data_IF_556352323485
#
_entry.id   IF_556352323485
#
_cell.length_a   1.000
_cell.length_b   1.000
_cell.length_c   1.000
_cell.angle_alpha   90.00
_cell.angle_beta   90.00
_cell.angle_gamma   90.00
#
_symmetry.space_group_name_H-M   'P 1'
#
loop_
_entity.id
_entity.type
_entity.pdbx_description
1 polymer ?
#
# COMPACT_ATOMS: atom_id res chain seq x y z
N UNK A 1 -6.14 -6.02 24.70
CA UNK A 1 -6.13 -4.87 24.02
C UNK A 1 -4.88 -4.88 23.04
N UNK A 2 -4.36 -4.17 21.83
CA UNK A 2 -4.37 -3.87 20.68
C UNK A 2 -2.74 -3.39 21.14
N UNK A 3 -1.89 -3.79 22.37
CA UNK A 3 -0.66 -3.53 22.79
C UNK A 3 -0.17 -2.00 22.47
N UNK A 4 -1.95 -1.10 22.58
CA UNK A 4 -1.14 0.18 22.66
C UNK A 4 -0.23 0.90 23.56
N UNK A 5 -0.04 1.89 22.70
CA UNK A 5 1.71 2.23 23.62
C UNK A 5 1.19 3.15 24.52
N UNK A 6 -0.39 4.24 24.42
CA UNK A 6 -0.58 5.04 25.58
C UNK A 6 -1.32 4.41 26.61
N UNK A 7 -0.51 4.35 27.45
CA UNK A 7 -1.14 4.34 29.02
C UNK A 7 -2.43 4.84 29.22
N UNK A 8 -2.34 5.71 28.47
CA UNK A 8 -4.05 6.86 28.87
C UNK A 8 -5.07 6.42 27.95
N UNK A 9 -4.99 5.52 27.31
CA UNK A 9 -5.98 4.78 26.45
C UNK A 9 -6.66 3.90 27.07
N UNK A 10 -5.28 2.31 27.80
CA UNK A 10 -5.75 1.55 28.06
C UNK A 10 -5.86 1.25 29.59
N UNK A 11 -5.31 2.53 30.61
CA UNK A 11 -5.73 2.29 31.66
C UNK A 11 -6.83 3.49 32.10
N UNK A 12 -7.20 2.91 33.68
CA UNK A 12 -8.15 3.98 34.24
C UNK A 12 -9.55 3.26 33.87
N UNK A 13 -10.60 4.56 34.34
CA UNK A 13 -12.12 4.13 34.21
C UNK A 13 -12.70 4.55 32.28
N UNK A 14 -13.29 3.81 31.64
CA UNK A 14 -13.37 3.87 30.29
C UNK A 14 -13.61 5.06 29.79
N UNK A 15 -14.98 5.45 30.49
CA UNK A 15 -15.63 6.78 30.31
C UNK A 15 -14.68 8.18 30.40
N UNK A 16 -13.31 8.18 30.72
CA UNK A 16 -12.75 9.21 31.47
C UNK A 16 -11.31 9.25 29.70
N UNK A 17 -11.33 8.10 29.39
CA UNK A 17 -9.97 8.07 28.33
C UNK A 17 -10.36 8.76 27.04
N UNK A 18 -11.32 9.24 26.63
CA UNK A 18 -11.83 9.72 25.33
C UNK A 18 -12.60 11.40 25.77
N UNK A 19 -12.25 11.79 26.64
CA UNK A 19 -12.97 13.23 27.08
C UNK A 19 -12.04 14.38 26.85
N UNK A 20 -10.47 14.15 26.40
CA UNK A 20 -9.62 15.23 26.01
C UNK A 20 -9.33 14.81 24.91
N UNK A 21 -9.56 15.97 23.61
CA UNK A 21 -9.04 16.24 22.49
C UNK A 21 -7.60 15.42 22.20
N UNK A 22 -7.10 15.68 22.94
CA UNK A 22 -5.36 15.23 22.75
C UNK A 22 -5.53 13.88 22.56
N UNK A 23 -6.07 12.89 23.89
CA UNK A 23 -6.69 11.51 23.65
C UNK A 23 -7.31 10.94 22.65
N UNK A 24 -8.37 11.57 22.23
CA UNK A 24 -8.71 11.02 20.37
C UNK A 24 -7.94 10.92 19.84
N UNK A 25 -7.38 12.53 19.38
CA UNK A 25 -5.63 12.24 18.66
C UNK A 25 -5.37 11.10 18.59
N UNK A 26 -4.79 10.58 20.03
CA UNK A 26 -3.65 9.66 20.03
C UNK A 26 -4.06 8.13 19.70
N UNK A 27 -5.80 8.06 19.78
CA UNK A 27 -6.67 6.84 19.01
C UNK A 27 -6.34 6.92 17.88
N UNK A 28 -6.77 8.06 17.23
CA UNK A 28 -6.67 8.21 16.21
C UNK A 28 -5.74 8.16 15.39
N UNK A 29 -4.77 8.57 15.66
CA UNK A 29 -2.96 8.46 15.30
C UNK A 29 -2.82 6.74 15.38
N UNK A 30 -2.59 5.88 16.50
CA UNK A 30 -2.87 4.41 17.00
C UNK A 30 -3.39 3.62 15.83
N UNK A 31 -4.83 3.71 15.46
CA UNK A 31 -5.27 2.89 14.62
C UNK A 31 -5.16 3.37 13.59
N UNK A 32 -5.06 4.61 13.07
CA UNK A 32 -4.22 4.87 11.52
C UNK A 32 -3.27 4.36 11.20
N UNK A 33 -1.82 4.04 11.78
CA UNK A 33 -0.87 3.31 12.01
C UNK A 33 -1.26 2.05 12.10
N UNK A 34 -2.22 1.40 13.06
CA UNK A 34 -2.35 0.32 12.57
C UNK A 34 -2.75 -0.50 11.68
N UNK A 35 -3.85 0.44 11.23
CA UNK A 35 -4.74 0.19 9.96
C UNK A 35 -3.52 0.23 8.56
N UNK A 36 -2.59 1.31 8.87
CA UNK A 36 -1.54 1.70 7.57
C UNK A 36 -0.62 -0.05 7.73
N UNK A 37 -0.31 -0.20 8.84
CA UNK A 37 0.53 -1.12 9.01
C UNK A 37 -0.04 -3.29 8.53
N UNK A 38 -1.45 -3.23 8.81
CA UNK A 38 -2.44 -3.85 8.08
C UNK A 38 -2.48 -4.15 6.46
N UNK A 39 -2.50 -2.87 6.06
CA UNK A 39 -2.93 -2.71 4.78
C UNK A 39 -1.74 -2.98 3.95
N UNK A 40 -0.11 -2.73 4.26
CA UNK A 40 0.88 -2.69 3.81
C UNK A 40 1.35 -4.41 4.26
N UNK A 41 0.77 -5.33 4.89
CA UNK A 41 1.25 -6.90 5.03
C UNK A 41 0.06 -7.43 4.25
N UNK A 42 -1.23 -7.09 3.61
CA UNK A 42 -2.42 -7.44 3.43
C UNK A 42 -1.43 -7.28 1.90
N UNK A 43 -1.02 -6.09 0.92
CA UNK A 43 -0.46 -5.54 -0.26
C UNK A 43 0.94 -7.14 -0.21
N UNK A 44 1.60 -7.24 0.92
CA UNK A 44 2.81 -8.09 0.86
C UNK A 44 2.23 -9.62 -0.12
N UNK A 45 1.35 -10.03 0.72
CA UNK A 45 0.63 -11.13 0.60
C UNK A 45 -0.04 -11.61 -0.82
N UNK A 46 -0.48 -10.40 -1.09
CA UNK A 46 -0.58 -10.38 -2.87
C UNK A 46 0.53 -10.40 -3.70
N UNK A 47 2.05 -9.54 -3.30
CA UNK A 47 3.35 -10.35 -4.52
C UNK A 47 3.79 -11.05 -4.11
N UNK A 48 3.07 -12.18 -3.22
CA UNK A 48 4.04 -13.69 -2.48
C UNK A 48 3.52 -14.34 -3.64
N UNK A 49 2.41 -14.55 -4.30
CA UNK A 49 1.51 -16.28 -5.04
C UNK A 49 1.88 -15.84 -5.84
N UNK A 50 3.48 -15.80 -6.57
CA UNK A 50 4.13 -16.51 -7.97
C UNK A 50 3.83 -17.55 -8.62
N UNK A 51 2.22 -17.90 -8.84
CA UNK A 51 1.70 -18.79 -9.71
C UNK A 51 1.07 -17.98 -11.08
N UNK A 52 1.59 -19.00 -12.08
CA UNK A 52 1.21 -18.42 -13.28
C UNK A 52 0.76 -17.07 -13.91
N UNK A 53 1.49 -16.75 -15.02
CA UNK A 53 1.73 -15.72 -15.96
C UNK A 53 -0.11 -15.20 -16.30
N UNK A 54 -0.73 -16.29 -16.40
CA UNK A 54 -2.07 -15.82 -17.05
C UNK A 54 -3.06 -15.48 -15.80
N UNK A 55 -3.03 -16.15 -15.13
CA UNK A 55 -3.56 -15.80 -13.46
C UNK A 55 -3.23 -14.63 -13.01
N UNK A 56 -2.08 -14.29 -13.15
CA UNK A 56 -1.56 -12.82 -12.71
C UNK A 56 -2.42 -11.80 -12.95
N UNK A 57 -2.45 -11.22 -14.71
CA UNK A 57 -3.14 -10.75 -14.93
C UNK A 57 -4.57 -10.19 -14.85
N UNK A 58 -5.34 -11.47 -14.78
CA UNK A 58 -6.87 -11.45 -13.98
C UNK A 58 -6.80 -10.92 -12.34
N UNK A 59 -5.32 -11.98 -11.53
CA UNK A 59 -5.89 -10.85 -10.60
C UNK A 59 -5.62 -9.67 -10.31
N UNK A 60 -4.37 -8.89 -10.92
CA UNK A 60 -4.21 -7.89 -11.34
C UNK A 60 -5.51 -6.69 -11.32
N UNK A 61 -5.79 -7.19 -12.53
CA UNK A 61 -7.70 -6.67 -12.87
C UNK A 61 -8.36 -7.05 -11.70
N UNK A 62 -8.58 -7.50 -11.04
CA UNK A 62 -9.56 -7.91 -9.74
C UNK A 62 -9.28 -7.30 -8.72
N UNK A 63 -8.18 -6.62 -8.32
CA UNK A 63 -7.58 -5.93 -7.35
C UNK A 63 -7.84 -4.59 -7.54
N UNK A 64 -7.89 -4.34 -9.08
CA UNK A 64 -8.22 -2.60 -9.67
C UNK A 64 -10.25 -3.09 -9.12
N UNK A 65 -10.58 -4.07 -9.92
CA UNK A 65 -11.89 -3.49 -9.56
C UNK A 65 -12.31 -3.46 -8.09
N UNK A 66 -11.58 -4.17 -7.24
CA UNK A 66 -11.38 -4.29 -5.27
C UNK A 66 -11.14 -3.30 -4.84
N UNK A 67 -10.36 -2.52 -5.47
CA UNK A 67 -10.23 -0.93 -4.60
C UNK A 67 -10.81 0.24 -5.42
N UNK A 68 -11.47 0.08 -6.67
CA UNK A 68 -12.00 1.02 -7.21
C UNK A 68 -14.10 0.48 -7.12
N UNK A 69 -13.86 -0.61 -6.25
CA UNK A 69 -15.07 -0.75 -5.82
C UNK A 69 -16.20 -1.18 -7.18
N UNK A 70 -15.76 -1.80 -8.40
CA UNK A 70 -16.40 -2.18 -9.29
C UNK A 70 -16.73 -3.43 -9.13
N UNK A 71 -18.38 -3.81 -9.20
CA UNK A 71 -18.59 -5.51 -9.28
C UNK A 71 -17.53 -6.15 -9.86
N UNK A 72 -17.85 -7.25 -9.10
CA UNK A 72 -17.37 -8.52 -9.53
C UNK A 72 -18.03 -9.36 -10.85
N UNK A 73 -16.96 -8.82 -12.07
CA UNK A 73 -17.86 -9.90 -12.65
C UNK A 73 -18.21 -12.01 -12.68
N UNK A 74 -18.75 -12.58 -12.43
CA UNK A 74 -19.17 -13.51 -11.72
C UNK A 74 -18.55 -14.81 -12.63
N UNK A 75 -18.27 -14.41 -13.33
CA UNK A 75 -17.46 -15.29 -14.48
C UNK A 75 -15.84 -15.25 -14.03
N UNK A 76 -15.18 -15.55 -13.55
CA UNK A 76 -13.84 -15.80 -12.99
C UNK A 76 -12.89 -16.89 -14.06
N UNK A 77 -13.19 -16.88 -15.27
CA UNK A 77 -12.66 -17.19 -15.98
C UNK A 77 -12.89 -16.86 -17.71
N UNK A 78 -14.16 -16.53 -18.32
CA UNK A 78 -14.32 -15.89 -19.60
C UNK A 78 -13.64 -14.84 -19.90
N UNK A 79 -12.26 -15.29 -20.92
CA UNK A 79 -11.34 -14.09 -21.30
C UNK A 79 -12.55 -13.26 -22.30
N UNK A 80 -13.82 -13.29 -22.49
CA UNK A 80 -14.46 -12.57 -23.60
C UNK A 80 -14.82 -11.16 -22.20
N UNK A 81 -14.49 -11.36 -20.75
CA UNK A 81 -15.68 -10.73 -20.06
C UNK A 81 -14.29 -9.51 -19.86
N UNK A 82 -13.17 -9.48 -20.29
CA UNK A 82 -11.72 -8.64 -19.69
C UNK A 82 -12.53 -7.20 -20.25
N UNK A 83 -12.89 -7.06 -21.90
CA UNK A 83 -13.02 -5.90 -22.32
C UNK A 83 -13.90 -5.04 -21.78
N UNK A 84 -14.91 -6.00 -20.87
CA UNK A 84 -15.87 -5.37 -20.45
C UNK A 84 -15.42 -4.94 -19.27
N UNK A 85 -15.11 -5.80 -18.59
CA UNK A 85 -14.69 -5.14 -17.25
C UNK A 85 -13.38 -4.25 -17.48
N UNK A 86 -12.69 -4.24 -18.49
CA UNK A 86 -11.54 -2.54 -18.50
C UNK A 86 -12.81 -1.49 -19.05
N UNK A 87 -13.89 -1.72 -19.65
CA UNK A 87 -14.35 -0.73 -19.91
C UNK A 87 -15.28 -0.36 -18.55
N UNK A 88 -15.66 -0.71 -17.63
CA UNK A 88 -16.06 -0.62 -16.00
C UNK A 88 -15.05 0.08 -15.35
N UNK A 89 -13.84 -0.22 -15.74
CA UNK A 89 -12.75 0.41 -14.85
C UNK A 89 -12.32 2.11 -14.78
N UNK A 90 -12.74 1.96 -16.62
CA UNK A 90 -12.49 3.15 -17.14
C UNK A 90 -13.26 4.28 -16.82
N UNK A 91 -14.52 3.85 -16.81
CA UNK A 91 -15.84 4.48 -16.73
C UNK A 91 -16.09 4.90 -14.98
N UNK A 92 -15.60 3.89 -14.22
CA UNK A 92 -15.25 4.11 -12.99
C UNK A 92 -14.11 5.39 -12.33
N UNK A 93 -13.30 5.08 -13.20
CA UNK A 93 -11.91 6.06 -13.05
C UNK A 93 -12.25 7.08 -13.16
N UNK A 94 -12.96 7.55 -14.45
CA UNK A 94 -13.38 8.91 -14.92
C UNK A 94 -14.90 9.12 -13.79
N UNK A 95 -15.52 9.19 -13.13
CA UNK A 95 -16.09 9.57 -11.95
C UNK A 95 -15.37 9.65 -10.95
N UNK A 96 -14.60 8.48 -10.57
CA UNK A 96 -13.48 8.83 -9.51
C UNK A 96 -12.60 9.90 -9.87
N UNK A 97 -12.11 10.22 -10.65
CA UNK A 97 -10.99 11.41 -10.84
C UNK A 97 -12.25 12.73 -11.18
N UNK A 98 -13.46 12.90 -11.18
CA UNK A 98 -13.96 13.87 -11.76
C UNK A 98 -14.52 14.63 -10.01
N UNK A 99 -14.45 13.47 -9.02
CA UNK A 99 -14.95 14.10 -7.32
C UNK A 99 -13.50 14.54 -6.98
N UNK A 100 -12.39 14.03 -7.27
CA UNK A 100 -10.96 14.50 -7.13
C UNK A 100 -11.02 16.15 -7.24
N UNK A 101 -10.29 17.48 -6.22
CA UNK A 101 -10.13 18.25 -6.42
C UNK A 101 -9.08 17.97 -7.25
N UNK A 102 -8.96 19.31 -8.41
CA UNK A 102 -7.75 19.53 -9.27
C UNK A 102 -6.38 19.91 -8.57
N UNK A 103 -6.71 20.33 -6.97
CA UNK A 103 -5.63 20.65 -6.19
C UNK A 103 -4.74 20.07 -6.10
N UNK A 104 -5.18 18.41 -5.69
CA UNK A 104 -4.67 17.12 -5.60
C UNK A 104 -4.27 16.39 -6.72
N UNK A 105 -4.53 16.90 -8.34
CA UNK A 105 -4.15 16.83 -9.03
C UNK A 105 -2.93 16.92 -9.50
N UNK A 106 -1.67 17.06 -9.43
CA UNK A 106 -0.60 17.43 -10.03
C UNK A 106 -0.46 17.23 -11.46
N UNK A 107 0.18 18.01 -12.55
CA UNK A 107 0.27 18.28 -13.65
C UNK A 107 1.02 16.71 -13.83
N UNK A 108 0.31 15.30 -15.18
CA UNK A 108 1.71 14.11 -15.07
C UNK A 108 2.91 14.98 -15.88
N UNK A 109 3.82 14.14 -15.31
CA UNK A 109 5.40 14.55 -15.62
C UNK A 109 5.73 14.00 -16.57
N UNK A 110 5.03 13.02 -17.46
CA UNK A 110 4.98 12.44 -18.90
C UNK A 110 3.78 13.32 -19.61
N UNK A 111 3.54 13.69 -20.44
CA UNK A 111 2.53 14.21 -21.66
C UNK A 111 2.56 13.53 -22.61
N UNK A 112 3.76 13.33 -22.98
CA UNK A 112 4.41 12.71 -24.43
C UNK A 112 3.98 11.17 -24.84
N UNK A 113 3.60 10.34 -24.84
CA UNK A 113 3.32 8.75 -25.38
C UNK A 113 4.52 8.55 -25.69
N UNK A 114 5.15 7.72 -24.60
CA UNK A 114 7.07 6.97 -25.06
C UNK A 114 6.76 6.26 -26.32
N UNK A 115 7.89 5.85 -27.23
CA UNK A 115 8.08 4.88 -28.01
C UNK A 115 9.04 3.51 -27.41
N UNK A 116 8.60 2.25 -27.88
CA UNK A 116 9.15 1.34 -27.97
C UNK A 116 10.81 1.38 -27.13
N UNK A 117 11.66 1.83 -27.78
CA UNK A 117 13.19 2.09 -27.26
C UNK A 117 13.15 2.84 -25.99
N UNK A 118 12.32 4.26 -25.71
CA UNK A 118 12.51 4.69 -24.60
C UNK A 118 11.24 3.95 -23.41
N UNK A 119 10.27 3.16 -23.89
CA UNK A 119 9.94 2.42 -23.05
C UNK A 119 10.73 1.54 -21.96
N UNK A 120 11.54 0.84 -23.06
CA UNK A 120 12.59 -0.35 -22.35
C UNK A 120 13.67 0.27 -21.65
N UNK A 121 14.24 1.88 -22.33
CA UNK A 121 15.20 2.49 -21.18
C UNK A 121 14.63 2.78 -19.80
N UNK A 122 13.07 3.50 -19.78
CA UNK A 122 12.82 3.91 -18.58
C UNK A 122 12.37 2.36 -17.99
N UNK A 123 12.31 1.65 -18.40
CA UNK A 123 11.96 -0.22 -17.47
C UNK A 123 13.40 -0.45 -17.19
N UNK A 124 14.50 -0.61 -17.83
CA UNK A 124 16.16 -0.34 -16.89
C UNK A 124 16.00 0.50 -16.04
N UNK A 125 15.92 1.87 -16.01
CA UNK A 125 16.18 2.86 -15.29
C UNK A 125 14.99 2.13 -13.76
N UNK A 126 14.17 1.92 -13.46
CA UNK A 126 12.93 1.83 -13.19
C UNK A 126 13.59 -0.02 -12.40
N UNK A 127 14.63 -0.44 -12.59
CA UNK A 127 15.12 -1.80 -12.13
C UNK A 127 16.27 -1.25 -11.67
N UNK A 128 17.37 -1.03 -11.98
CA UNK A 128 18.06 0.06 -11.36
C UNK A 128 18.01 0.41 -9.73
N UNK A 129 16.86 1.66 -10.16
CA UNK A 129 16.50 2.33 -8.62
C UNK A 129 15.35 1.43 -8.14
N UNK A 130 14.90 0.68 -8.17
CA UNK A 130 14.35 -0.35 -7.52
C UNK A 130 15.84 -1.47 -6.85
N UNK A 131 16.62 -1.77 -7.50
CA UNK A 131 17.71 -2.61 -6.55
C UNK A 131 18.40 -1.89 -5.69
N UNK A 132 18.48 -0.20 -5.97
CA UNK A 132 19.45 0.45 -4.86
C UNK A 132 18.57 0.04 -3.83
N UNK A 133 17.01 1.07 -3.82
CA UNK A 133 16.34 1.13 -2.69
C UNK A 133 16.27 -0.78 -2.01
N UNK A 134 16.35 -1.62 -2.55
CA UNK A 134 16.18 -2.34 -2.03
C UNK A 134 17.32 -3.09 -1.00
N UNK A 135 18.60 -2.57 -1.66
CA UNK A 135 19.82 -2.74 -1.07
C UNK A 135 19.68 -1.22 -0.14
N UNK A 136 19.75 -0.08 -0.29
CA UNK A 136 19.55 0.34 1.33
C UNK A 136 18.37 0.46 2.22
N UNK A 137 17.82 -0.10 1.78
CA UNK A 137 16.24 -1.09 2.91
C UNK A 137 16.72 -1.83 3.75
N UNK A 138 17.69 -3.00 3.09
CA UNK A 138 18.37 -4.32 3.85
C UNK A 138 19.39 -3.61 4.66
N UNK A 139 20.50 -2.24 4.13
CA UNK A 139 20.98 -1.97 4.81
C UNK A 139 20.46 -1.09 6.40
N UNK A 140 19.59 -0.69 6.29
CA UNK A 140 19.06 0.03 7.11
C UNK A 140 18.66 -0.58 8.08
N UNK A 141 17.77 -1.68 7.69
CA UNK A 141 17.39 -2.90 8.50
C UNK A 141 18.30 -3.40 9.34
N UNK A 142 19.55 -3.16 8.74
CA UNK A 142 20.27 -4.52 9.28
C UNK A 142 21.14 -3.40 10.31
N UNK A 143 21.17 -2.26 10.45
CA UNK A 143 22.27 -1.50 11.06
C UNK A 143 20.80 -1.26 12.45
N UNK A 144 19.59 -1.08 11.52
CA UNK A 144 18.84 -0.97 13.33
C UNK A 144 19.12 -2.00 13.87
N UNK A 145 18.90 -3.52 13.37
CA UNK A 145 19.25 -4.48 13.94
C UNK A 145 20.46 -5.05 14.85
N UNK A 146 21.44 -4.55 14.14
CA UNK A 146 22.92 -4.30 14.99
C UNK A 146 22.94 -3.48 15.80
N UNK A 147 22.02 -2.20 15.52
CA UNK A 147 21.81 -1.48 16.84
C UNK A 147 21.24 -1.58 18.53
N UNK A 148 20.07 -2.44 18.17
CA UNK A 148 19.15 -3.24 19.44
C UNK A 148 20.11 -4.00 19.56
N UNK A 149 20.99 -4.59 19.21
CA UNK A 149 22.06 -6.18 19.73
C UNK A 149 22.78 -5.75 20.46
N UNK A 150 23.47 -4.35 20.00
CA UNK A 150 23.88 -3.59 21.04
C UNK A 150 24.16 -3.12 22.58
N UNK A 151 22.91 -3.35 22.90
CA UNK A 151 22.45 -2.54 23.98
C UNK A 151 22.86 -3.93 24.79
N UNK A 152 22.72 -5.08 24.45
CA UNK A 152 23.02 -6.46 25.42
C UNK A 152 24.00 -7.01 25.41
N UNK A 153 25.00 -6.27 24.85
CA UNK A 153 26.74 -6.21 24.85
C UNK A 153 27.50 -6.03 25.56
N UNK A 154 26.74 -5.42 26.72
CA UNK A 154 27.17 -5.16 28.57
C UNK A 154 27.09 -5.87 29.19
N UNK A 155 28.15 -6.64 30.01
CA UNK A 155 27.86 -7.04 31.14
C UNK A 155 26.89 -6.47 32.75
N UNK A 156 25.90 -6.08 32.11
CA UNK A 156 24.94 -5.18 33.27
C UNK A 156 24.18 -5.15 32.01
N UNK A 157 23.85 -5.77 31.51
CA UNK A 157 22.51 -6.46 30.30
C UNK A 157 21.77 -7.55 30.85
#
# INVERSE_FOLDING_TARGET
ELACPYSTLVSGEIKDRLKKKEDCLKVLLFLSTELQALQILQFKQCKGSHLAKNDEVHQEIQMICDVLGVPKSSASSDFYSLPVSLNNIESKLKDVLSKVPKAYMEKPLLKTPLNTKQMKQLEKINESLLTEYECRRRMLMKRLDVTVQSFGWSDRA
#
